data_IF_595537019729
#
_entry.id   IF_595537019729
#
_cell.length_a   1.000
_cell.length_b   1.000
_cell.length_c   1.000
_cell.angle_alpha   90.00
_cell.angle_beta   90.00
_cell.angle_gamma   90.00
#
_symmetry.space_group_name_H-M   'P 1'
#
loop_
_entity.id
_entity.type
_entity.pdbx_description
1 polymer ?
#
# COMPACT_ATOMS: atom_id res chain seq x y z
N UNK A 1 -28.23 23.20 -95.46
CA UNK A 1 -26.96 22.46 -95.05
C UNK A 1 -27.31 21.70 -93.52
N UNK A 2 -27.36 20.56 -93.13
CA UNK A 2 -28.63 20.12 -91.90
C UNK A 2 -28.24 20.70 -90.36
N UNK A 3 -29.08 21.21 -89.32
CA UNK A 3 -29.09 21.04 -88.18
C UNK A 3 -29.02 19.56 -87.54
N UNK A 4 -27.96 19.25 -86.94
CA UNK A 4 -27.54 17.97 -86.56
C UNK A 4 -28.33 18.10 -84.79
N UNK A 5 -29.80 17.62 -84.75
CA UNK A 5 -30.54 17.62 -83.34
C UNK A 5 -29.81 16.32 -82.52
N UNK A 6 -29.48 16.89 -81.24
CA UNK A 6 -28.68 15.89 -80.14
C UNK A 6 -29.68 14.93 -79.76
N UNK A 7 -29.03 13.47 -80.24
CA UNK A 7 -29.94 12.53 -79.50
C UNK A 7 -29.64 12.36 -78.06
N UNK A 8 -31.01 12.47 -77.68
CA UNK A 8 -31.35 12.27 -76.11
C UNK A 8 -32.14 10.79 -76.42
N UNK A 9 -30.74 10.13 -76.08
CA UNK A 9 -30.98 8.88 -75.36
C UNK A 9 -31.25 9.10 -74.14
N UNK A 10 -33.08 8.82 -74.13
CA UNK A 10 -33.34 8.10 -72.56
C UNK A 10 -33.72 6.94 -72.34
N UNK A 11 -33.12 6.34 -71.32
CA UNK A 11 -33.47 5.30 -71.17
C UNK A 11 -34.30 5.34 -70.01
N UNK A 12 -35.29 4.52 -70.39
CA UNK A 12 -36.55 4.73 -69.29
C UNK A 12 -36.24 3.46 -68.47
N UNK A 13 -35.62 4.52 -66.82
CA UNK A 13 -36.09 3.86 -65.75
C UNK A 13 -36.94 3.25 -65.00
N UNK A 14 -37.24 1.90 -65.22
CA UNK A 14 -38.53 1.72 -64.28
C UNK A 14 -38.67 2.29 -63.36
N UNK A 15 -40.06 2.34 -62.54
CA UNK A 15 -40.18 2.80 -61.00
C UNK A 15 -39.85 2.00 -60.61
N UNK A 16 -40.02 0.70 -60.26
CA UNK A 16 -39.03 -0.19 -59.37
C UNK A 16 -37.62 -0.47 -59.56
N UNK A 17 -36.99 -0.31 -60.91
CA UNK A 17 -35.53 -0.21 -60.55
C UNK A 17 -35.00 1.10 -60.04
N UNK A 18 -35.52 2.17 -59.84
CA UNK A 18 -35.66 3.12 -59.26
C UNK A 18 -35.87 3.40 -57.69
N UNK A 19 -37.35 2.55 -57.14
CA UNK A 19 -36.80 2.10 -55.79
C UNK A 19 -36.15 1.31 -55.23
N UNK A 20 -35.36 0.08 -55.87
CA UNK A 20 -34.31 -0.51 -55.34
C UNK A 20 -33.05 0.44 -55.12
N UNK A 21 -32.93 1.26 -56.67
CA UNK A 21 -31.29 2.27 -56.51
C UNK A 21 -31.71 2.99 -54.90
N UNK A 22 -32.81 3.75 -54.52
CA UNK A 22 -33.00 4.28 -53.78
C UNK A 22 -32.75 3.57 -52.42
N UNK A 23 -33.26 2.31 -52.25
CA UNK A 23 -33.19 1.61 -51.16
C UNK A 23 -31.63 0.97 -50.54
N UNK A 24 -31.12 0.74 -51.99
CA UNK A 24 -29.62 0.39 -51.86
C UNK A 24 -28.46 1.75 -51.30
N UNK A 25 -29.21 2.96 -51.80
CA UNK A 25 -28.40 4.10 -51.70
C UNK A 25 -28.97 4.28 -50.14
N UNK A 26 -29.75 3.98 -49.50
CA UNK A 26 -30.12 4.10 -48.10
C UNK A 26 -29.39 3.39 -47.24
N UNK A 27 -29.33 2.53 -47.86
CA UNK A 27 -28.18 0.71 -46.80
C UNK A 27 -27.36 1.21 -46.60
N UNK A 28 -26.81 1.54 -47.73
CA UNK A 28 -25.42 1.85 -47.79
C UNK A 28 -24.95 3.01 -46.88
N UNK A 29 -26.07 4.15 -47.10
CA UNK A 29 -25.55 5.14 -46.03
C UNK A 29 -25.16 4.80 -44.47
N UNK A 30 -26.52 4.34 -44.11
CA UNK A 30 -26.85 3.41 -42.92
C UNK A 30 -25.57 3.05 -42.68
N UNK A 31 -24.97 1.86 -43.36
CA UNK A 31 -23.79 0.95 -42.99
C UNK A 31 -22.85 1.84 -42.90
N UNK A 32 -22.15 3.00 -43.26
CA UNK A 32 -21.27 3.88 -43.17
C UNK A 32 -21.68 5.07 -41.89
N UNK A 33 -22.79 5.54 -41.87
CA UNK A 33 -23.14 5.85 -40.24
C UNK A 33 -22.71 4.75 -39.14
N UNK A 34 -22.97 3.34 -39.39
CA UNK A 34 -23.61 2.44 -38.44
C UNK A 34 -21.25 2.00 -37.51
N UNK A 35 -20.93 2.11 -39.00
CA UNK A 35 -19.04 1.94 -39.19
C UNK A 35 -18.66 2.93 -38.02
N UNK A 36 -18.94 4.41 -38.20
CA UNK A 36 -18.45 5.37 -37.98
C UNK A 36 -19.67 5.56 -36.56
N UNK A 37 -20.38 5.12 -35.93
CA UNK A 37 -20.63 4.92 -34.81
C UNK A 37 -19.58 3.94 -33.74
N UNK A 38 -19.67 2.77 -34.61
CA UNK A 38 -18.76 1.99 -33.65
C UNK A 38 -16.87 2.03 -33.28
N UNK A 39 -16.43 3.25 -34.39
CA UNK A 39 -15.34 3.48 -34.44
C UNK A 39 -15.01 4.44 -33.36
N UNK A 40 -16.49 5.23 -33.17
CA UNK A 40 -16.64 6.08 -31.83
C UNK A 40 -16.90 5.48 -30.67
N UNK A 41 -17.71 4.34 -30.60
CA UNK A 41 -17.74 3.70 -29.66
C UNK A 41 -16.24 2.95 -29.03
N UNK A 42 -15.43 2.58 -30.17
CA UNK A 42 -14.28 1.78 -29.98
C UNK A 42 -13.15 2.96 -29.21
N UNK A 43 -13.55 4.22 -29.80
CA UNK A 43 -12.68 4.93 -29.17
C UNK A 43 -12.39 5.32 -28.08
N UNK A 44 -14.25 5.18 -27.35
CA UNK A 44 -14.46 6.08 -26.24
C UNK A 44 -13.84 4.60 -25.51
N UNK A 45 -14.10 3.64 -25.54
CA UNK A 45 -13.81 2.13 -24.75
C UNK A 45 -12.39 2.26 -24.47
N UNK A 46 -11.56 2.18 -25.12
CA UNK A 46 -9.53 2.74 -25.67
C UNK A 46 -9.73 3.64 -24.35
N UNK A 47 -10.39 4.67 -24.49
CA UNK A 47 -9.92 6.10 -23.66
C UNK A 47 -10.54 5.66 -21.73
N UNK A 48 -11.44 4.52 -21.93
CA UNK A 48 -12.20 4.21 -20.76
C UNK A 48 -11.12 3.31 -20.05
N UNK A 49 -10.66 2.26 -20.38
CA UNK A 49 -9.71 1.58 -20.30
C UNK A 49 -8.03 1.98 -19.74
N UNK A 50 -8.03 2.99 -20.67
CA UNK A 50 -6.82 3.68 -20.04
C UNK A 50 -6.63 4.19 -19.43
N UNK A 51 -7.71 5.33 -18.81
CA UNK A 51 -8.31 5.74 -17.45
C UNK A 51 -8.05 4.88 -16.41
N UNK A 52 -8.51 3.54 -16.43
CA UNK A 52 -8.84 2.88 -15.81
C UNK A 52 -7.95 2.44 -15.16
N UNK A 53 -6.59 2.10 -15.79
CA UNK A 53 -5.30 1.46 -15.21
C UNK A 53 -4.38 2.75 -15.18
N UNK A 54 -4.51 3.91 -15.62
CA UNK A 54 -3.96 5.38 -14.64
C UNK A 54 -4.56 5.20 -13.81
N UNK A 55 -5.67 5.51 -13.44
CA UNK A 55 -6.34 5.41 -12.14
C UNK A 55 -5.74 4.11 -10.84
N UNK A 56 -5.75 2.79 -11.41
CA UNK A 56 -5.02 2.17 -10.66
C UNK A 56 -3.69 1.86 -10.02
N UNK A 57 -2.87 2.71 -11.13
CA UNK A 57 -1.44 2.80 -11.13
C UNK A 57 -1.27 4.04 -9.98
N UNK A 58 -2.17 5.35 -9.98
CA UNK A 58 -2.29 6.35 -9.00
C UNK A 58 -2.32 5.52 -7.58
N UNK A 59 -3.44 5.24 -7.29
CA UNK A 59 -4.14 4.39 -6.18
C UNK A 59 -3.28 3.41 -5.73
N UNK A 60 -1.79 2.36 -6.35
CA UNK A 60 -0.94 1.89 -6.41
C UNK A 60 0.08 2.89 -5.81
N UNK A 61 0.18 3.87 -6.22
CA UNK A 61 1.11 4.74 -5.89
C UNK A 61 1.07 5.30 -4.63
N UNK A 62 -0.18 6.09 -4.49
CA UNK A 62 -0.61 6.64 -3.17
C UNK A 62 -0.68 5.51 -2.21
N UNK A 63 -0.52 4.18 -2.07
CA UNK A 63 -0.72 3.64 -1.11
C UNK A 63 0.75 3.16 -0.69
N UNK A 64 1.43 3.07 -1.91
CA UNK A 64 2.97 2.56 -1.65
C UNK A 64 3.95 3.92 -0.54
N UNK A 65 2.98 5.25 -0.99
CA UNK A 65 3.90 6.50 -0.45
C UNK A 65 3.61 6.38 0.92
N UNK A 66 1.91 6.06 0.96
CA UNK A 66 1.44 5.70 2.74
C UNK A 66 2.35 5.26 3.47
N UNK A 67 2.76 3.97 2.70
CA UNK A 67 3.94 3.34 3.62
C UNK A 67 4.48 3.32 3.87
N UNK A 68 5.71 3.97 3.04
CA UNK A 68 6.72 4.27 3.26
C UNK A 68 6.93 5.58 3.82
N UNK A 69 5.99 6.61 4.03
CA UNK A 69 5.88 7.54 4.96
C UNK A 69 5.59 7.12 6.37
N UNK A 70 4.74 6.31 6.72
CA UNK A 70 4.57 5.90 8.13
C UNK A 70 5.44 4.97 8.26
N UNK A 71 6.46 4.20 7.80
CA UNK A 71 7.53 3.23 8.31
C UNK A 71 8.59 4.11 8.46
N UNK A 72 8.65 5.41 7.54
CA UNK A 72 9.65 6.35 8.06
C UNK A 72 9.62 7.25 9.53
N UNK A 73 8.48 7.39 9.74
CA UNK A 73 7.75 7.70 11.29
C UNK A 73 8.06 6.76 12.44
N UNK A 74 8.14 5.73 12.14
CA UNK A 74 7.85 4.11 13.15
C UNK A 74 9.59 4.23 13.44
N UNK A 75 10.48 4.27 12.15
CA UNK A 75 12.05 4.62 12.47
C UNK A 75 12.27 5.58 13.61
N UNK A 76 11.75 6.74 12.82
CA UNK A 76 12.42 8.21 13.27
C UNK A 76 12.34 8.07 14.85
N UNK A 77 10.49 7.22 15.57
CA UNK A 77 10.68 7.26 17.01
C UNK A 77 11.57 6.14 17.49
N UNK A 78 12.42 5.67 16.73
CA UNK A 78 13.40 4.80 17.68
C UNK A 78 14.42 5.48 17.66
N UNK A 79 14.31 6.83 17.64
CA UNK A 79 15.98 7.84 17.82
C UNK A 79 16.84 7.54 16.37
N UNK A 80 16.71 7.03 15.66
CA UNK A 80 17.79 6.78 14.59
C UNK A 80 18.35 5.56 14.72
N UNK A 81 17.97 4.64 15.92
CA UNK A 81 18.39 3.15 16.14
C UNK A 81 17.94 2.27 14.67
N UNK A 82 16.77 2.34 13.92
CA UNK A 82 16.58 1.92 12.86
C UNK A 82 16.47 3.19 11.60
N UNK A 83 17.32 2.65 10.82
CA UNK A 83 17.15 3.67 9.29
C UNK A 83 16.47 2.94 8.20
N UNK A 84 15.99 3.49 7.35
CA UNK A 84 15.58 3.23 6.20
C UNK A 84 16.54 3.35 5.13
N UNK A 85 17.45 2.29 4.53
CA UNK A 85 18.11 2.45 3.61
C UNK A 85 17.25 2.54 2.37
N UNK A 86 18.31 3.62 1.35
CA UNK A 86 17.85 3.87 0.33
C UNK A 86 18.70 2.81 -0.64
N UNK A 87 19.67 2.06 -0.22
CA UNK A 87 20.51 0.82 -1.06
C UNK A 87 19.65 -0.46 -0.65
N UNK A 88 18.45 -0.20 -0.03
CA UNK A 88 17.57 -1.45 -0.12
C UNK A 88 16.55 -1.03 -0.19
N UNK A 89 15.93 -0.20 -0.90
CA UNK A 89 14.70 0.07 -1.86
C UNK A 89 13.32 0.55 0.09
N UNK A 90 14.59 1.24 0.71
CA UNK A 90 13.78 1.41 1.87
C UNK A 90 13.43 0.56 2.98
N UNK A 91 14.24 -0.87 2.74
CA UNK A 91 14.23 -1.83 4.02
C UNK A 91 14.63 -1.34 5.16
N UNK A 92 13.81 -1.12 6.04
CA UNK A 92 14.15 -1.18 8.00
C UNK A 92 15.46 -2.10 8.26
N UNK A 93 16.57 -1.35 8.67
CA UNK A 93 17.66 -1.81 8.48
C UNK A 93 18.37 -1.33 10.48
N UNK A 94 19.33 -1.94 10.77
CA UNK A 94 20.22 -1.84 11.87
C UNK A 94 21.73 -1.81 11.63
N UNK A 95 22.07 -0.78 11.77
CA UNK A 95 24.42 -0.86 11.85
C UNK A 95 24.81 -1.39 12.72
N UNK A 96 25.26 -2.59 13.06
CA UNK A 96 25.35 -2.86 14.08
C UNK A 96 27.05 -1.96 14.49
N UNK A 97 27.45 -2.65 16.00
CA UNK A 97 29.10 -2.04 16.19
C UNK A 97 30.06 -1.83 15.56
N UNK A 98 29.96 -3.04 14.41
CA UNK A 98 30.96 -3.16 13.42
C UNK A 98 30.72 -2.41 12.13
N UNK A 99 29.33 -1.86 12.11
CA UNK A 99 29.02 -0.84 10.89
C UNK A 99 28.90 -2.01 9.64
N UNK A 100 28.12 -3.35 10.02
CA UNK A 100 27.46 -4.21 9.50
C UNK A 100 26.23 -3.99 9.59
N UNK A 101 25.23 -4.01 8.28
CA UNK A 101 23.91 -3.41 8.17
C UNK A 101 23.33 -4.99 8.32
N UNK A 102 22.02 -4.98 9.03
CA UNK A 102 21.59 -6.48 9.93
C UNK A 102 19.90 -5.67 9.37
N UNK A 103 19.34 -6.95 8.78
CA UNK A 103 18.04 -6.09 8.01
C UNK A 103 16.86 -6.42 9.46
N UNK A 104 16.46 -5.53 9.68
CA UNK A 104 15.35 -5.83 11.13
C UNK A 104 14.33 -6.96 10.63
N UNK A 105 13.94 -7.33 9.72
CA UNK A 105 13.33 -8.69 9.35
C UNK A 105 13.70 -10.06 9.90
N UNK A 106 15.11 -10.47 9.57
CA UNK A 106 16.14 -10.90 10.27
C UNK A 106 15.72 -11.34 11.89
N UNK A 107 15.45 -10.67 12.48
CA UNK A 107 15.50 -10.34 13.87
C UNK A 107 14.46 -10.95 14.44
N UNK A 108 13.34 -10.33 13.38
CA UNK A 108 12.15 -10.22 13.46
C UNK A 108 11.56 -12.12 13.71
N UNK A 109 12.05 -12.35 12.55
CA UNK A 109 12.25 -14.06 12.19
C UNK A 109 12.52 -14.69 13.57
N UNK A 110 13.75 -14.42 14.08
CA UNK A 110 14.40 -14.98 15.25
C UNK A 110 13.47 -14.91 16.55
N UNK A 111 12.49 -13.38 16.74
CA UNK A 111 11.73 -13.02 17.82
C UNK A 111 10.53 -14.22 17.52
N UNK A 112 10.06 -14.90 16.55
CA UNK A 112 9.37 -15.48 16.44
C UNK A 112 9.80 -17.30 17.18
N UNK A 113 10.73 -17.20 17.14
CA UNK A 113 11.68 -18.42 17.54
C UNK A 113 12.16 -18.62 18.86
N UNK A 114 12.31 -17.35 19.30
CA UNK A 114 13.11 -17.29 20.82
C UNK A 114 12.20 -15.77 21.15
N UNK A 115 12.13 -16.57 23.00
CA UNK A 115 11.27 -15.78 23.17
C UNK A 115 11.84 -14.91 24.36
N UNK A 116 13.00 -15.18 24.50
CA UNK A 116 13.70 -14.41 25.41
C UNK A 116 14.72 -13.23 24.70
N UNK A 117 15.05 -12.21 24.94
CA UNK A 117 16.05 -10.77 24.58
C UNK A 117 17.42 -11.38 24.78
N UNK A 118 17.62 -12.38 25.97
CA UNK A 118 19.35 -12.76 26.13
C UNK A 118 19.22 -13.55 24.88
N UNK A 119 18.47 -14.56 24.82
CA UNK A 119 19.19 -15.50 23.42
C UNK A 119 18.88 -14.62 22.12
N UNK A 120 18.11 -13.52 22.24
CA UNK A 120 18.28 -12.62 20.68
C UNK A 120 19.57 -11.88 20.62
N UNK A 121 20.25 -11.91 22.17
CA UNK A 121 21.59 -11.17 22.18
C UNK A 121 22.43 -11.47 21.70
N UNK A 122 21.95 -13.39 22.66
CA UNK A 122 23.32 -14.34 22.56
C UNK A 122 23.49 -14.19 20.32
N UNK A 123 22.43 -14.69 19.82
CA UNK A 123 22.12 -14.65 18.61
C UNK A 123 23.27 -13.51 17.36
N UNK A 124 22.96 -12.51 18.18
CA UNK A 124 23.46 -10.87 17.71
C UNK A 124 24.18 -9.99 18.67
N UNK A 125 25.11 -10.94 18.99
CA UNK A 125 26.19 -9.92 20.03
C UNK A 125 26.52 -9.03 19.89
N UNK A 126 26.59 -8.20 18.49
CA UNK A 126 27.07 -6.84 18.07
C UNK A 126 26.04 -5.63 18.35
N UNK A 127 24.96 -6.21 18.61
CA UNK A 127 23.33 -5.37 18.84
C UNK A 127 23.62 -5.48 20.06
N UNK A 128 23.12 -4.07 20.39
CA UNK A 128 22.53 -3.67 22.30
C UNK A 128 21.38 -3.99 22.75
N UNK A 129 21.53 -3.85 23.69
CA UNK A 129 19.21 -4.51 23.86
C UNK A 129 18.67 -3.20 23.62
N UNK A 130 19.29 -2.08 23.88
CA UNK A 130 18.86 -0.82 23.41
C UNK A 130 17.91 -1.03 21.49
N UNK A 131 18.94 -1.63 20.54
CA UNK A 131 18.22 -1.73 19.32
C UNK A 131 17.65 -2.95 19.36
N UNK A 132 17.84 -4.24 19.96
CA UNK A 132 16.53 -5.20 20.07
C UNK A 132 15.43 -4.55 20.32
N UNK A 133 15.62 -4.12 21.60
CA UNK A 133 14.30 -3.16 22.06
C UNK A 133 13.34 -2.29 20.70
N UNK A 134 14.56 -1.54 20.06
CA UNK A 134 13.84 -0.68 19.07
C UNK A 134 13.39 -1.57 18.06
N UNK A 135 14.02 -2.73 17.80
CA UNK A 135 13.16 -3.65 16.65
C UNK A 135 11.89 -4.39 17.18
N UNK A 136 11.24 -4.36 18.48
CA UNK A 136 10.43 -4.95 18.94
C UNK A 136 9.14 -3.68 18.91
N UNK A 137 10.19 -2.42 19.17
CA UNK A 137 8.80 -1.71 19.50
C UNK A 137 8.61 -0.67 17.90
N UNK A 138 9.45 -1.16 17.23
CA UNK A 138 9.01 -0.75 15.89
C UNK A 138 8.11 -1.58 15.17
N UNK A 139 8.42 -2.92 15.51
CA UNK A 139 6.77 -3.96 14.92
C UNK A 139 6.59 -3.54 15.28
N UNK A 140 6.16 -3.23 16.89
CA UNK A 140 4.94 -2.69 17.55
C UNK A 140 3.81 -1.62 16.61
N UNK A 141 5.16 -0.55 16.34
CA UNK A 141 4.33 0.74 15.57
C UNK A 141 3.90 0.14 14.25
N UNK A 142 3.97 -1.02 13.89
CA UNK A 142 3.72 -1.09 11.99
C UNK A 142 2.59 -2.26 12.46
N UNK A 143 2.47 -2.72 13.74
CA UNK A 143 0.97 -3.21 13.53
C UNK A 143 0.09 -2.14 13.74
N UNK A 144 0.17 -1.27 14.24
CA UNK A 144 -0.75 0.19 14.45
C UNK A 144 -1.19 0.85 13.50
N UNK A 145 -0.73 0.57 12.37
CA UNK A 145 -0.57 1.41 10.94
C UNK A 145 -2.41 1.44 10.59
N UNK A 146 -3.18 0.16 10.67
CA UNK A 146 -4.58 -0.13 10.04
C UNK A 146 -5.42 0.24 11.63
N UNK A 147 -4.80 0.34 12.48
CA UNK A 147 -5.56 0.15 13.73
C UNK A 147 -6.60 1.57 13.76
N UNK A 148 -6.17 2.70 12.96
CA UNK A 148 -6.71 3.59 12.89
C UNK A 148 -6.62 4.95 13.95
N UNK A 149 -5.51 4.87 14.66
CA UNK A 149 -4.19 5.53 16.19
C UNK A 149 -5.27 4.91 17.11
N UNK A 150 -5.17 3.56 17.15
CA UNK A 150 -5.51 2.94 18.61
C UNK A 150 -4.44 2.64 19.10
N UNK A 151 -3.37 3.40 20.55
CA UNK A 151 -2.18 3.25 20.85
C UNK A 151 -2.48 1.48 21.27
N UNK A 152 -1.98 0.81 20.76
CA UNK A 152 -1.44 -0.77 21.67
C UNK A 152 -1.26 -0.73 22.77
N UNK A 153 -0.44 0.20 23.18
CA UNK A 153 0.25 0.72 24.68
C UNK A 153 -0.61 1.29 25.24
N UNK A 154 -1.79 1.80 25.17
CA UNK A 154 -2.72 2.01 26.46
C UNK A 154 -3.72 0.90 26.16
N UNK A 155 -3.87 0.21 25.62
CA UNK A 155 -4.93 -1.27 25.90
C UNK A 155 -4.29 -2.13 26.40
N UNK A 156 -2.52 -2.49 26.26
CA UNK A 156 -2.29 -3.20 27.01
C UNK A 156 -1.94 -2.60 28.69
N UNK A 157 -2.08 -1.25 29.08
CA UNK A 157 -1.66 -0.81 30.42
C UNK A 157 -2.91 -0.82 30.89
N UNK A 158 -4.41 -1.10 30.14
CA UNK A 158 -5.44 -1.20 30.72
C UNK A 158 -5.71 -2.52 30.97
N UNK A 159 -5.37 -3.15 30.03
CA UNK A 159 -5.31 -4.99 30.92
C UNK A 159 -4.67 -5.28 31.69
N UNK A 160 -3.52 -4.93 31.96
CA UNK A 160 -2.46 -4.92 32.71
C UNK A 160 -3.10 -4.42 34.35
N UNK A 161 -3.81 -2.71 34.40
CA UNK A 161 -4.39 -2.24 35.52
C UNK A 161 -5.28 -3.47 35.86
N UNK A 162 -6.05 -3.63 34.53
CA UNK A 162 -7.32 -4.82 35.07
C UNK A 162 -6.68 -6.31 36.14
N UNK A 163 -5.42 -6.72 35.86
CA UNK A 163 -5.09 -7.97 36.13
C UNK A 163 -4.73 -8.04 37.33
N UNK A 164 -5.94 -8.62 38.38
CA UNK A 164 -5.48 -8.68 39.97
C UNK A 164 -4.07 -9.01 40.25
N UNK A 165 -3.16 -10.08 39.44
CA UNK A 165 -2.38 -11.01 39.86
C UNK A 165 -1.28 -9.37 39.68
N UNK A 166 -0.98 -8.78 38.80
CA UNK A 166 -0.34 -7.65 38.53
C UNK A 166 -0.43 -6.45 39.65
N UNK A 167 -1.87 -6.53 40.14
CA UNK A 167 -2.00 -5.13 41.27
C UNK A 167 -1.66 -5.98 42.50
N UNK A 168 -1.32 -7.18 42.64
CA UNK A 168 -1.37 -8.01 44.12
C UNK A 168 0.66 -8.00 43.88
N UNK A 169 1.41 -7.94 43.30
CA UNK A 169 2.55 -7.81 42.81
C UNK A 169 3.20 -6.50 43.07
N UNK A 170 1.90 -5.13 42.57
CA UNK A 170 2.47 -3.73 42.81
C UNK A 170 2.39 -3.37 44.28
N UNK A 171 1.26 -4.43 44.83
CA UNK A 171 0.78 -4.03 46.58
C UNK A 171 2.49 -4.53 47.94
N UNK A 172 2.08 -5.43 46.66
CA UNK A 172 3.41 -6.10 47.62
C UNK A 172 5.11 -6.17 47.21
N UNK A 173 5.41 -5.01 45.89
CA UNK A 173 6.65 -4.33 46.04
C UNK A 173 6.63 -3.39 46.64
N UNK A 174 5.42 -2.14 46.77
CA UNK A 174 5.44 -1.45 47.52
C UNK A 174 5.46 -1.52 49.61
N UNK A 175 4.72 -2.70 49.52
CA UNK A 175 4.78 -3.18 50.93
C UNK A 175 5.82 -3.36 51.60
N UNK A 176 7.07 -3.97 51.15
CA UNK A 176 8.81 -3.97 50.76
C UNK A 176 9.42 -3.09 50.26
N UNK A 177 9.32 -1.90 50.30
CA UNK A 177 9.41 -0.54 50.06
C UNK A 177 9.69 0.24 51.29
N UNK A 178 8.79 0.08 52.41
CA UNK A 178 8.31 0.25 53.52
C UNK A 178 9.13 -0.11 54.59
N UNK A 179 10.20 -1.24 54.32
CA UNK A 179 10.73 -2.05 55.89
C UNK A 179 12.02 -1.87 55.90
N UNK A 180 12.73 -1.46 54.84
CA UNK A 180 14.11 -1.51 54.69
C UNK A 180 14.83 0.00 55.53
N UNK A 181 14.15 0.82 55.29
CA UNK A 181 14.96 2.24 55.92
C UNK A 181 15.00 3.05 57.10
N UNK A 182 15.29 1.78 58.10
CA UNK A 182 16.28 1.99 59.39
C UNK A 182 17.78 1.88 59.34
N UNK A 183 18.33 3.05 59.18
CA UNK A 183 19.95 2.38 59.28
C UNK A 183 20.09 2.83 60.64
N UNK A 184 20.52 1.00 61.45
CA UNK A 184 21.08 0.92 62.34
C UNK A 184 22.24 1.65 62.37
N UNK A 185 21.78 2.55 63.01
CA UNK A 185 23.30 3.55 63.84
C UNK A 185 23.92 2.43 64.68
N UNK A 186 25.49 1.79 64.17
CA UNK A 186 26.32 1.29 65.29
C UNK A 186 28.23 2.41 64.52
#
# INVERSE_FOLDING_TARGET
MYLDEPVRISYPMTHETFREAQENLERTSLNELLIQVNRQVSFVEAKVNRFGHELQTLQNHTAHSAVSDYLTVCAEEQGGLIQLSENYSSLPVLIDANGETIMVYQILEEIDCLIDLDALHETYPTLTYAQLGAVISFARAICQFNTGGIEIDALEEGELERDPSFQASIKEALNHTGENLVPTSV
#
